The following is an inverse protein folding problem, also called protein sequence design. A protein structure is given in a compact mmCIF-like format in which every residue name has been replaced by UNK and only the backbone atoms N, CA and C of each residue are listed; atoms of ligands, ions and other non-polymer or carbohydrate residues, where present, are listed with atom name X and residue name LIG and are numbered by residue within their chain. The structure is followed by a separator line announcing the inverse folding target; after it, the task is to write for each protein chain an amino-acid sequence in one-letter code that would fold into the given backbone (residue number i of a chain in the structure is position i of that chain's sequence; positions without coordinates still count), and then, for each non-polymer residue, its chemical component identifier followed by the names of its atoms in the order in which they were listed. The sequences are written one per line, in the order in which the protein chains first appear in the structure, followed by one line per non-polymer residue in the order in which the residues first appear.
data_IF_958188267790
#
_entry.id   IF_958188267790
#
_cell.length_a   1.000
_cell.length_b   1.000
_cell.length_c   1.000
_cell.angle_alpha   90.00
_cell.angle_beta   90.00
_cell.angle_gamma   90.00
#
_symmetry.space_group_name_H-M   'P 1'
#
loop_
_entity.id
_entity.type
_entity.pdbx_description
1 polymer ?
#
# COMPACT_ATOMS: atom_id res chain seq x y z
N UNK A 1 -16.25 -50.50 11.24
CA UNK A 1 -15.23 -50.96 11.42
C UNK A 1 -14.95 -51.96 10.05
N UNK A 2 -13.85 -51.49 9.24
CA UNK A 2 -12.94 -52.37 8.59
C UNK A 2 -13.09 -52.23 7.21
N UNK A 3 -11.74 -51.30 6.67
CA UNK A 3 -11.22 -50.86 5.58
C UNK A 3 -11.01 -51.76 4.93
N UNK A 4 -11.20 -51.56 3.68
CA UNK A 4 -10.30 -52.14 2.58
C UNK A 4 -10.07 -51.12 1.65
N UNK A 5 -8.90 -50.55 1.18
CA UNK A 5 -8.60 -50.12 0.28
C UNK A 5 -8.52 -51.02 -1.25
N UNK A 6 -8.71 -50.25 -2.30
CA UNK A 6 -8.58 -51.39 -3.71
C UNK A 6 -7.49 -50.38 -4.57
N UNK A 7 -6.47 -49.63 -4.73
CA UNK A 7 -6.19 -49.21 -5.76
C UNK A 7 -5.99 -49.93 -7.29
N UNK A 8 -6.49 -49.08 -7.90
CA UNK A 8 -6.46 -49.60 -9.49
C UNK A 8 -5.69 -48.76 -10.37
N UNK A 9 -4.12 -49.21 -10.82
CA UNK A 9 -3.28 -48.69 -11.23
C UNK A 9 -4.15 -48.09 -12.59
N UNK A 10 -4.14 -47.15 -12.97
CA UNK A 10 -4.07 -46.60 -14.61
C UNK A 10 -2.36 -46.34 -15.01
N UNK A 11 -1.77 -47.18 -15.65
CA UNK A 11 -1.09 -47.00 -16.75
C UNK A 11 -1.63 -46.26 -18.30
N UNK A 12 -1.04 -45.22 -17.97
CA UNK A 12 -1.54 -44.63 -19.19
C UNK A 12 -0.16 -44.06 -19.88
N UNK A 13 0.55 -44.66 -20.28
CA UNK A 13 1.97 -44.26 -21.42
C UNK A 13 1.15 -43.42 -22.76
N UNK A 14 1.00 -42.20 -22.43
CA UNK A 14 1.15 -41.05 -23.95
C UNK A 14 2.52 -40.47 -23.79
N UNK A 15 3.23 -40.17 -24.27
CA UNK A 15 4.34 -40.15 -24.84
C UNK A 15 4.51 -39.19 -26.00
N UNK A 16 3.58 -37.45 -25.10
CA UNK A 16 3.83 -36.50 -26.16
C UNK A 16 4.85 -35.85 -25.76
N UNK A 17 5.84 -35.36 -26.67
CA UNK A 17 6.94 -34.67 -26.52
C UNK A 17 6.94 -33.90 -27.47
N UNK A 18 5.92 -33.17 -26.70
CA UNK A 18 5.23 -31.35 -27.65
C UNK A 18 6.31 -30.60 -26.49
N UNK A 19 7.84 -30.40 -26.75
CA UNK A 19 8.63 -29.33 -26.58
C UNK A 19 8.25 -27.99 -26.63
N UNK A 20 6.88 -27.87 -25.70
CA UNK A 20 6.80 -26.16 -25.71
C UNK A 20 7.93 -25.26 -25.12
N UNK A 21 8.73 -24.90 -26.36
CA UNK A 21 9.96 -23.99 -26.04
C UNK A 21 8.86 -22.62 -25.47
N UNK A 22 8.95 -22.71 -24.30
CA UNK A 22 8.90 -21.49 -23.08
C UNK A 22 9.24 -20.58 -23.74
N UNK A 23 9.56 -19.49 -24.53
CA UNK A 23 9.95 -18.54 -24.61
C UNK A 23 10.17 -17.44 -23.44
N UNK A 24 10.93 -17.63 -22.78
CA UNK A 24 11.39 -17.14 -21.31
C UNK A 24 11.31 -15.51 -22.17
N UNK A 25 10.09 -14.95 -22.60
CA UNK A 25 10.34 -13.56 -22.89
C UNK A 25 10.55 -12.64 -21.81
N UNK A 26 11.61 -12.29 -21.44
CA UNK A 26 12.18 -11.86 -19.97
C UNK A 26 11.02 -9.93 -19.85
N UNK A 27 9.90 -10.31 -19.25
CA UNK A 27 8.87 -9.69 -19.24
C UNK A 27 9.36 -8.76 -18.06
N UNK A 28 10.87 -7.75 -18.44
CA UNK A 28 10.96 -6.75 -17.56
C UNK A 28 9.87 -6.11 -17.31
N UNK A 29 8.87 -6.07 -16.36
CA UNK A 29 7.83 -4.69 -16.23
C UNK A 29 8.36 -3.91 -15.97
N UNK A 30 8.31 -3.09 -16.62
CA UNK A 30 8.76 -1.52 -16.89
C UNK A 30 8.20 -0.83 -15.64
N UNK A 31 9.30 -0.46 -15.15
CA UNK A 31 9.58 0.13 -13.75
C UNK A 31 8.31 1.50 -13.63
N UNK A 32 7.05 1.39 -13.36
CA UNK A 32 6.04 2.83 -13.84
C UNK A 32 7.05 4.03 -12.90
N UNK A 33 7.28 4.72 -13.26
CA UNK A 33 7.90 6.03 -13.12
C UNK A 33 6.76 6.83 -11.97
N UNK A 34 7.32 6.66 -10.24
CA UNK A 34 6.46 7.22 -9.70
C UNK A 34 6.59 8.59 -9.68
N UNK A 35 4.67 9.19 -10.36
CA UNK A 35 4.81 10.54 -9.92
C UNK A 35 5.40 11.56 -8.70
N UNK A 36 5.44 12.09 -8.76
CA UNK A 36 5.91 13.30 -7.38
C UNK A 36 5.03 14.22 -7.25
N UNK A 37 5.08 14.19 -5.72
CA UNK A 37 4.11 14.39 -5.22
C UNK A 37 4.06 15.99 -4.67
N UNK A 38 3.80 17.09 -5.05
CA UNK A 38 3.96 18.49 -4.64
C UNK A 38 3.51 18.71 -2.70
N UNK A 39 3.74 18.54 -1.81
CA UNK A 39 3.43 18.77 -0.75
C UNK A 39 3.28 20.11 -0.39
N UNK A 40 1.69 20.34 0.07
CA UNK A 40 1.65 21.77 0.39
C UNK A 40 1.72 21.64 2.06
N UNK A 41 1.98 22.15 3.16
CA UNK A 41 1.51 22.55 4.61
C UNK A 41 -0.11 23.04 4.44
N UNK A 42 -1.16 22.36 5.21
CA UNK A 42 -2.62 22.79 5.41
C UNK A 42 -2.26 23.65 6.69
N UNK A 43 -2.19 22.65 7.85
CA UNK A 43 -2.38 23.02 9.52
C UNK A 43 -1.42 22.70 10.23
N UNK A 44 -0.85 23.56 11.15
CA UNK A 44 -0.03 22.91 12.77
C UNK A 44 -0.91 23.16 13.35
N UNK A 45 -0.77 22.24 14.28
CA UNK A 45 -1.47 22.36 15.88
C UNK A 45 -0.07 22.37 16.56
N UNK A 46 -0.57 22.53 17.96
CA UNK A 46 0.64 22.72 18.84
C UNK A 46 0.75 21.27 19.65
N UNK A 47 -0.78 20.44 19.14
CA UNK A 47 -0.75 19.36 20.35
C UNK A 47 -1.19 18.34 19.59
N UNK A 48 -0.44 16.89 19.58
CA UNK A 48 -0.67 15.60 18.82
C UNK A 48 -2.58 14.99 19.03
N UNK A 49 -3.06 15.10 20.31
CA UNK A 49 -4.09 14.58 20.45
C UNK A 49 -4.90 16.12 19.51
N UNK A 50 -5.20 16.96 19.49
CA UNK A 50 -5.74 17.68 18.88
C UNK A 50 -5.56 17.66 16.95
N UNK A 51 -4.16 16.92 16.40
CA UNK A 51 -4.12 16.55 14.86
C UNK A 51 -4.69 15.09 15.00
N UNK A 52 -4.76 14.40 15.77
CA UNK A 52 -5.19 12.95 15.08
C UNK A 52 -6.84 13.24 15.24
N UNK A 53 -7.14 14.11 16.09
CA UNK A 53 -8.97 14.65 16.22
C UNK A 53 -9.17 14.89 14.57
N UNK A 54 -8.06 16.46 14.12
CA UNK A 54 -8.97 16.36 12.79
C UNK A 54 -8.86 15.36 11.64
N UNK A 55 -7.62 14.69 12.10
CA UNK A 55 -7.89 13.61 10.71
C UNK A 55 -9.16 12.64 10.73
N UNK A 56 -9.84 12.44 12.33
CA UNK A 56 -10.50 11.53 12.64
C UNK A 56 -11.59 11.90 12.43
N UNK A 57 -11.95 13.13 12.52
CA UNK A 57 -13.06 14.11 12.18
C UNK A 57 -13.37 13.96 10.38
N UNK A 58 -12.47 14.17 9.85
CA UNK A 58 -12.28 14.33 8.34
C UNK A 58 -13.47 13.05 7.53
N UNK A 59 -12.95 11.81 8.37
CA UNK A 59 -13.26 10.30 8.14
C UNK A 59 -12.87 10.05 7.02
N UNK A 60 -12.40 10.85 6.16
CA UNK A 60 -11.88 10.62 4.63
C UNK A 60 -10.53 9.39 4.32
N UNK A 61 -9.78 9.79 5.55
CA UNK A 61 -8.15 9.18 5.62
C UNK A 61 -8.01 7.61 6.29
N UNK A 62 -7.34 6.53 5.57
CA UNK A 62 -6.68 5.97 5.93
C UNK A 62 -5.23 5.62 6.52
N UNK A 63 -4.80 5.44 8.21
CA UNK A 63 -3.33 5.34 7.90
C UNK A 63 -2.81 4.08 6.76
N UNK A 64 -1.39 4.42 5.90
CA UNK A 64 -0.74 3.68 5.20
C UNK A 64 0.52 3.17 5.63
N UNK A 65 1.10 4.30 5.91
CA UNK A 65 2.55 4.04 6.04
C UNK A 65 3.15 4.99 7.54
N UNK A 66 4.22 4.72 8.13
CA UNK A 66 5.16 5.56 8.67
C UNK A 66 6.14 5.80 8.44
N UNK A 67 7.15 6.96 8.62
CA UNK A 67 9.05 6.60 8.10
C UNK A 67 9.20 7.72 8.97
N UNK A 68 10.20 7.47 9.47
CA UNK A 68 11.30 7.63 10.95
C UNK A 68 12.42 8.25 9.78
N UNK A 69 12.11 9.72 10.20
CA UNK A 69 13.89 10.25 9.30
C UNK A 69 14.62 11.20 10.18
N UNK A 70 15.58 11.39 10.25
CA UNK A 70 16.46 12.67 10.24
C UNK A 70 15.67 13.78 10.81
N UNK A 71 14.91 14.00 10.07
CA UNK A 71 13.91 15.74 10.53
C UNK A 71 12.37 15.09 11.13
N UNK A 72 12.43 13.94 11.65
CA UNK A 72 11.48 13.56 12.96
C UNK A 72 10.48 12.08 11.84
N UNK A 73 9.39 12.27 12.52
CA UNK A 73 8.48 11.51 11.87
C UNK A 73 7.46 11.82 11.24
N UNK A 74 7.52 10.80 10.30
CA UNK A 74 6.42 11.36 8.85
C UNK A 74 4.62 10.18 8.77
N UNK A 75 3.64 10.40 9.23
CA UNK A 75 2.77 9.49 9.29
C UNK A 75 1.94 9.47 8.32
N UNK A 76 2.01 8.63 7.12
CA UNK A 76 1.38 8.78 5.85
C UNK A 76 -0.09 8.50 5.94
N UNK A 77 -1.15 9.41 5.77
CA UNK A 77 -2.89 8.67 5.00
C UNK A 77 -3.27 8.52 3.53
N UNK A 78 -3.63 8.12 3.16
CA UNK A 78 -4.13 7.72 1.73
C UNK A 78 -6.02 8.22 1.97
N UNK A 79 -6.48 8.41 0.70
CA UNK A 79 -7.81 8.64 0.65
C UNK A 79 -8.41 7.46 1.21
N UNK A 80 -9.58 7.11 1.73
CA UNK A 80 -10.32 6.19 1.98
C UNK A 80 -11.50 5.58 0.97
N UNK A 81 -11.69 6.50 -0.01
CA UNK A 81 -12.11 6.58 -1.20
C UNK A 81 -12.28 5.47 -2.29
N UNK A 82 -12.41 4.54 -1.61
CA UNK A 82 -11.88 3.41 -2.85
C UNK A 82 -12.82 3.02 -3.28
N UNK A 83 -12.65 2.68 -4.92
CA UNK A 83 -13.39 2.29 -6.03
C UNK A 83 -13.35 1.31 -6.93
N UNK A 84 -14.10 0.24 -6.70
CA UNK A 84 -14.07 -1.33 -7.03
C UNK A 84 -13.86 -1.39 -8.54
N UNK A 85 -14.16 -0.57 -9.40
CA UNK A 85 -13.74 0.28 -10.56
C UNK A 85 -13.67 1.38 -10.68
N UNK A 86 -12.34 1.85 -11.72
CA UNK A 86 -12.82 3.07 -12.24
C UNK A 86 -11.31 4.25 -11.09
N UNK A 87 -10.59 5.08 -11.71
CA UNK A 87 -9.58 5.90 -11.34
C UNK A 87 -9.91 5.98 -9.66
N UNK A 88 -8.56 5.47 -8.63
CA UNK A 88 -8.87 5.61 -7.24
C UNK A 88 -8.37 6.94 -6.82
N UNK A 89 -8.64 7.25 -5.58
CA UNK A 89 -8.52 8.82 -5.00
C UNK A 89 -7.09 8.86 -4.96
N UNK A 90 -6.32 9.64 -5.82
CA UNK A 90 -5.11 10.05 -5.51
C UNK A 90 -4.58 11.28 -4.48
N UNK A 91 -5.77 11.77 -3.89
CA UNK A 91 -5.33 12.73 -2.85
C UNK A 91 -4.60 11.50 -1.44
N UNK A 92 -3.53 12.25 -0.82
CA UNK A 92 -2.86 11.80 0.28
C UNK A 92 -2.51 13.05 1.07
N UNK A 93 -2.57 12.89 3.07
CA UNK A 93 -1.80 13.16 3.51
C UNK A 93 -0.54 12.73 4.35
N UNK A 94 -0.19 13.63 4.84
CA UNK A 94 0.97 13.48 5.77
C UNK A 94 1.05 14.12 7.19
N UNK A 95 1.03 14.05 7.93
CA UNK A 95 1.58 14.20 9.46
C UNK A 95 2.97 14.38 9.73
N UNK A 96 3.75 15.75 9.64
CA UNK A 96 4.77 15.41 10.15
C UNK A 96 5.31 16.12 12.01
N UNK A 97 5.83 15.02 12.98
CA UNK A 97 6.13 15.47 13.74
C UNK A 97 7.91 15.09 13.64
N UNK A 98 7.97 16.83 13.90
CA UNK A 98 9.96 17.25 14.11
C UNK A 98 10.18 16.57 15.20
N UNK A 99 11.63 16.65 15.21
CA UNK A 99 12.65 15.91 16.52
C UNK A 99 12.53 16.85 17.39
N UNK A 100 12.86 18.47 17.01
CA UNK A 100 13.03 19.24 17.69
C UNK A 100 12.24 20.27 18.10
N UNK A 101 10.54 19.92 18.05
CA UNK A 101 9.53 20.89 18.22
C UNK A 101 8.70 20.00 19.20
N UNK A 102 7.73 20.75 20.35
CA UNK A 102 6.89 20.68 20.86
C UNK A 102 5.80 19.76 20.30
N UNK A 103 4.95 18.74 21.00
CA UNK A 103 4.02 17.65 19.90
C UNK A 103 3.23 18.45 18.62
N UNK A 104 3.56 19.23 18.11
CA UNK A 104 3.12 20.26 17.09
C UNK A 104 3.14 19.07 15.55
N UNK A 105 1.59 18.43 15.17
CA UNK A 105 1.61 17.66 13.85
C UNK A 105 1.37 19.18 13.06
N UNK A 106 2.03 18.72 12.14
CA UNK A 106 1.80 19.00 10.79
C UNK A 106 1.16 18.48 9.73
N UNK A 107 -0.03 18.83 9.26
CA UNK A 107 -0.29 18.57 8.27
C UNK A 107 -0.53 18.63 7.42
N UNK A 108 -0.05 18.19 6.21
CA UNK A 108 -0.08 18.36 4.65
C UNK A 108 -0.53 17.68 3.43
N UNK A 109 -0.94 18.03 2.58
CA UNK A 109 -1.63 17.66 1.27
C UNK A 109 -1.04 17.34 0.02
N UNK A 110 -1.68 16.12 -0.76
CA UNK A 110 -1.47 16.04 -2.38
C UNK A 110 -1.99 16.19 -3.10
#
# INVERSE_FOLDING_TARGET
MKNFVMTQRYESSSESNDEMEIDHQDFQEKKKVRRKLHWMKDRSFSDDAQTQMAIKQEKQWSRYYCNKGHDGIKVHYRCNQVKFRGKQCDAAIYLHYPNDSDPSGIISYN
#
